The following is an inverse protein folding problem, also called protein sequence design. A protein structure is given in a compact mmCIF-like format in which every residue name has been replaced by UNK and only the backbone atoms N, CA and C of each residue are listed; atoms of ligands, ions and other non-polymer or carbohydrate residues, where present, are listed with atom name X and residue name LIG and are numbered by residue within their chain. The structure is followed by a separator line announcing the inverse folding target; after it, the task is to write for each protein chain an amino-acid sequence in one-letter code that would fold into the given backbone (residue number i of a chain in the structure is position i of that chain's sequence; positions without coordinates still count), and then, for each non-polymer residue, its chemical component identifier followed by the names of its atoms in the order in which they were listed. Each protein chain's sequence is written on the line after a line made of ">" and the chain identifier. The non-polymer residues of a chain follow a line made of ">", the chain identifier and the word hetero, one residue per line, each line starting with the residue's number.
data_IF_583779155027
#
_entry.id   IF_583779155027
#
_cell.length_a   1.000
_cell.length_b   1.000
_cell.length_c   1.000
_cell.angle_alpha   90.00
_cell.angle_beta   90.00
_cell.angle_gamma   90.00
#
_symmetry.space_group_name_H-M   'P 1'
#
loop_
_entity.id
_entity.type
_entity.pdbx_description
1 polymer ?
#
# COMPACT_ATOMS: atom_id res chain seq x y z
N UNK A 1 -5.79 -11.61 19.52
CA UNK A 1 -5.49 -12.30 18.33
C UNK A 1 -4.24 -11.35 17.56
N UNK A 2 -3.26 -11.31 16.88
CA UNK A 2 -2.39 -11.10 16.24
C UNK A 2 -2.96 -10.77 14.88
N UNK A 3 -3.80 -9.69 14.83
CA UNK A 3 -4.27 -9.25 13.51
C UNK A 3 -3.60 -9.18 12.23
N UNK A 4 -1.79 -8.60 12.26
CA UNK A 4 -0.78 -8.75 11.14
C UNK A 4 -0.15 -10.15 10.53
N UNK A 5 -0.50 -11.10 11.50
CA UNK A 5 -0.26 -12.35 11.67
C UNK A 5 -1.55 -13.13 10.57
N UNK A 6 -2.57 -13.00 11.17
CA UNK A 6 -3.87 -13.14 10.57
C UNK A 6 -3.70 -12.78 8.93
N UNK A 7 -3.89 -11.53 8.74
CA UNK A 7 -3.75 -10.72 7.45
C UNK A 7 -2.70 -11.12 6.47
N UNK A 8 -1.26 -11.20 6.84
CA UNK A 8 -0.65 -11.50 6.19
C UNK A 8 -0.55 -13.58 5.38
N UNK A 9 -1.26 -14.24 6.56
CA UNK A 9 -1.16 -15.68 6.27
C UNK A 9 -2.81 -16.04 5.48
N UNK A 10 -3.76 -15.24 5.29
CA UNK A 10 -5.26 -15.07 4.95
C UNK A 10 -4.54 -15.13 3.49
N UNK A 11 -5.80 -16.26 2.86
CA UNK A 11 -5.84 -16.63 1.14
C UNK A 11 -5.98 -15.77 0.74
N UNK A 12 -5.40 -15.42 -0.31
CA UNK A 12 -5.66 -14.32 -1.34
C UNK A 12 -4.72 -12.66 -0.95
N UNK A 13 -3.48 -12.57 0.17
CA UNK A 13 -3.38 -11.56 0.50
C UNK A 13 -2.14 -11.76 -0.05
N UNK A 14 -1.08 -12.49 -0.08
CA UNK A 14 0.27 -12.43 -0.87
C UNK A 14 0.04 -12.18 -2.25
N UNK A 15 -1.43 -12.95 -2.86
CA UNK A 15 -1.66 -12.40 -4.11
C UNK A 15 -2.02 -11.02 -4.14
N UNK A 16 -2.71 -10.49 -3.67
CA UNK A 16 -3.00 -8.89 -3.36
C UNK A 16 -1.39 -8.01 -3.08
N UNK A 17 -0.54 -8.35 -2.66
CA UNK A 17 0.53 -7.55 -2.47
C UNK A 17 1.47 -7.93 -3.45
N UNK A 18 1.16 -8.65 -4.27
CA UNK A 18 2.31 -9.53 -5.24
C UNK A 18 1.91 -8.26 -6.34
N UNK A 19 0.18 -7.98 -6.52
CA UNK A 19 -0.29 -7.63 -7.49
C UNK A 19 -0.31 -5.68 -7.36
N UNK A 20 -0.18 -5.63 -6.25
CA UNK A 20 0.13 -4.00 -5.58
C UNK A 20 1.56 -3.89 -5.74
N UNK A 21 2.43 -4.39 -5.25
CA UNK A 21 4.00 -4.17 -5.84
C UNK A 21 4.28 -3.80 -7.48
N UNK A 22 3.74 -4.66 -7.86
CA UNK A 22 4.17 -5.15 -9.61
C UNK A 22 3.46 -3.47 -9.84
N UNK A 23 1.97 -2.89 -9.70
CA UNK A 23 1.81 -2.00 -10.32
C UNK A 23 2.81 -0.79 -9.65
N UNK A 24 2.75 -0.76 -8.24
CA UNK A 24 3.80 0.31 -7.99
C UNK A 24 5.01 0.11 -8.46
N UNK A 25 5.94 -0.89 -9.23
CA UNK A 25 7.07 -0.38 -9.84
C UNK A 25 6.87 -0.13 -11.00
N UNK A 26 5.64 0.32 -11.73
CA UNK A 26 5.70 0.61 -13.19
C UNK A 26 6.06 2.54 -12.59
N UNK A 27 4.72 2.47 -11.30
CA UNK A 27 4.83 3.97 -11.02
C UNK A 27 6.25 4.41 -10.49
N UNK A 28 6.63 3.46 -9.83
CA UNK A 28 8.12 4.12 -9.50
C UNK A 28 9.27 4.29 -10.88
N UNK A 29 9.00 3.48 -11.37
CA UNK A 29 9.86 3.89 -13.08
C UNK A 29 9.56 4.91 -13.34
N UNK A 30 8.13 5.56 -13.43
CA UNK A 30 7.85 6.60 -14.45
C UNK A 30 8.18 7.76 -13.43
N UNK A 31 8.26 7.86 -12.12
CA UNK A 31 9.23 8.89 -11.83
C UNK A 31 10.43 9.31 -11.81
N UNK A 32 11.36 7.91 -11.71
CA UNK A 32 12.36 7.67 -11.83
C UNK A 32 12.89 8.46 -13.94
N UNK A 33 12.15 8.21 -14.42
CA UNK A 33 12.14 8.49 -15.95
C UNK A 33 11.89 9.96 -15.94
N UNK A 34 11.20 11.02 -15.40
CA UNK A 34 10.46 12.75 -14.98
C UNK A 34 11.78 12.89 -14.23
N UNK A 35 12.15 12.39 -13.43
CA UNK A 35 13.42 13.05 -12.60
C UNK A 35 14.25 13.19 -13.54
N UNK A 36 14.55 11.80 -14.10
CA UNK A 36 16.02 11.99 -14.83
C UNK A 36 15.95 12.83 -16.30
N UNK A 37 14.81 13.18 -16.81
CA UNK A 37 14.37 13.85 -17.59
C UNK A 37 14.53 15.35 -17.10
N UNK A 38 14.50 15.73 -16.08
CA UNK A 38 14.18 16.81 -15.66
C UNK A 38 15.45 17.74 -14.93
N UNK A 39 16.25 16.46 -14.64
CA UNK A 39 17.75 16.39 -14.58
C UNK A 39 18.68 16.79 -15.57
N UNK A 40 18.62 16.25 -16.90
CA UNK A 40 19.33 16.15 -18.23
C UNK A 40 18.97 17.35 -18.63
N UNK A 41 17.36 17.98 -18.98
CA UNK A 41 16.71 19.47 -19.05
C UNK A 41 17.69 20.58 -17.69
N UNK A 42 17.44 20.38 -16.86
CA UNK A 42 18.04 21.41 -15.93
C UNK A 42 20.10 21.72 -15.93
N UNK A 43 20.26 20.57 -16.43
CA UNK A 43 21.89 20.38 -16.93
C UNK A 43 22.22 21.22 -17.81
N UNK A 44 21.56 20.47 -19.02
CA UNK A 44 21.89 21.19 -20.10
C UNK A 44 21.46 22.78 -20.41
N UNK A 45 20.48 23.06 -19.66
CA UNK A 45 20.08 24.74 -19.27
C UNK A 45 21.05 25.44 -18.64
N UNK A 46 21.97 25.17 -18.08
CA UNK A 46 23.03 25.60 -17.12
C UNK A 46 24.55 25.88 -18.21
N UNK A 47 24.50 24.69 -19.16
CA UNK A 47 25.55 24.50 -20.29
C UNK A 47 25.38 25.67 -21.53
N UNK A 48 23.90 25.81 -21.92
CA UNK A 48 23.74 26.35 -22.79
C UNK A 48 22.74 27.91 -22.19
N UNK A 49 22.99 28.25 -21.21
CA UNK A 49 22.08 29.52 -20.35
C UNK A 49 22.53 30.92 -21.18
N UNK A 50 24.01 30.97 -20.71
CA UNK A 50 24.70 31.82 -21.29
C UNK A 50 25.01 32.49 -22.41
N UNK A 51 24.56 31.61 -23.73
CA UNK A 51 24.69 32.17 -24.88
C UNK A 51 23.18 32.33 -25.43
N UNK A 52 22.72 31.45 -24.69
CA UNK A 52 20.58 32.36 -24.75
C UNK A 52 20.55 33.80 -24.70
N UNK A 53 19.51 34.43 -25.28
CA UNK A 53 19.26 35.66 -25.15
C UNK A 53 18.16 35.61 -24.12
N UNK A 54 18.07 36.66 -23.30
CA UNK A 54 16.26 37.00 -22.50
C UNK A 54 15.75 36.18 -22.64
N UNK A 55 14.79 36.35 -23.79
CA UNK A 55 13.67 36.18 -24.02
C UNK A 55 13.57 33.76 -23.88
N UNK A 56 14.47 33.88 -24.77
CA UNK A 56 14.75 31.96 -24.78
C UNK A 56 15.17 31.91 -23.46
N UNK A 57 16.33 32.15 -22.52
CA UNK A 57 16.69 31.92 -21.24
C UNK A 57 15.14 32.22 -19.87
N UNK A 58 14.47 33.07 -20.13
CA UNK A 58 13.34 33.12 -19.51
C UNK A 58 12.19 31.84 -19.81
N UNK A 59 11.93 31.67 -21.43
CA UNK A 59 11.72 30.28 -21.81
C UNK A 59 12.12 29.02 -20.84
N UNK A 60 13.17 28.60 -21.16
CA UNK A 60 13.47 27.62 -20.53
C UNK A 60 13.41 27.52 -19.45
N UNK A 61 13.67 28.80 -18.62
CA UNK A 61 13.15 28.32 -17.44
C UNK A 61 12.16 28.10 -16.63
N UNK A 62 10.91 28.88 -17.17
CA UNK A 62 9.49 28.59 -17.44
C UNK A 62 9.38 26.81 -17.58
N UNK A 63 9.67 26.62 -18.85
CA UNK A 63 10.14 24.74 -19.63
C UNK A 63 10.06 23.79 -18.02
N UNK A 64 11.67 24.35 -17.42
CA UNK A 64 11.89 23.63 -16.19
C UNK A 64 11.20 23.27 -15.33
N UNK A 65 10.21 24.85 -14.41
CA UNK A 65 9.49 24.86 -13.68
C UNK A 65 7.99 24.21 -14.08
N UNK A 66 7.68 24.24 -15.41
CA UNK A 66 6.58 23.36 -15.41
C UNK A 66 7.14 22.02 -15.65
N UNK A 67 7.81 21.60 -15.67
CA UNK A 67 8.40 20.37 -15.62
C UNK A 67 8.53 19.46 -14.30
N UNK A 68 9.42 20.23 -13.45
CA UNK A 68 9.13 20.29 -11.94
C UNK A 68 7.72 20.55 -11.33
N UNK A 69 6.63 20.99 -11.72
CA UNK A 69 5.49 21.14 -10.95
C UNK A 69 4.66 19.72 -11.84
N UNK A 70 5.01 19.16 -12.71
CA UNK A 70 4.56 18.39 -13.24
C UNK A 70 4.56 17.01 -12.79
N UNK A 71 6.20 16.81 -12.43
CA UNK A 71 6.50 15.56 -11.28
C UNK A 71 6.03 15.56 -9.83
N UNK A 72 5.88 16.79 -9.37
CA UNK A 72 5.48 17.08 -7.91
C UNK A 72 3.61 16.73 -7.93
N UNK A 73 2.78 16.90 -9.22
CA UNK A 73 1.60 16.79 -9.44
C UNK A 73 1.92 15.24 -9.21
N UNK A 74 2.56 14.72 -10.48
CA UNK A 74 2.05 13.21 -10.50
C UNK A 74 2.63 12.62 -9.53
N UNK A 75 3.70 12.43 -8.46
CA UNK A 75 3.91 12.48 -7.39
C UNK A 75 2.70 12.25 -6.14
N UNK A 76 2.15 13.53 -6.20
CA UNK A 76 0.80 13.15 -5.40
C UNK A 76 -0.29 12.62 -5.97
N UNK A 77 -0.18 12.19 -7.27
CA UNK A 77 -1.37 11.43 -8.02
C UNK A 77 -1.45 10.35 -7.95
N UNK A 78 0.21 9.47 -7.83
CA UNK A 78 0.57 7.86 -7.61
C UNK A 78 0.25 7.93 -6.38
N UNK A 79 0.92 8.77 -5.34
CA UNK A 79 0.49 8.45 -4.04
C UNK A 79 -1.12 7.93 -3.37
N UNK A 80 -1.89 8.91 -4.14
CA UNK A 80 -3.58 8.43 -3.88
C UNK A 80 -3.84 7.33 -4.65
N UNK A 81 -3.38 7.06 -5.60
CA UNK A 81 -3.54 6.02 -6.29
C UNK A 81 -3.43 4.49 -5.32
N UNK A 82 -2.24 4.60 -5.34
CA UNK A 82 -1.30 3.40 -4.65
C UNK A 82 -2.10 3.52 -3.53
N UNK A 83 -3.01 4.60 -2.62
CA UNK A 83 -3.62 3.75 -1.43
C UNK A 83 -4.95 3.59 -1.50
N UNK A 84 -5.61 4.13 -2.43
CA UNK A 84 -7.12 3.57 -3.12
C UNK A 84 -6.81 2.33 -3.75
N UNK A 85 -5.84 1.91 -4.64
CA UNK A 85 -5.20 0.74 -4.78
C UNK A 85 -5.41 -0.73 -4.13
N UNK A 86 -4.58 0.07 -2.75
CA UNK A 86 -4.31 -1.03 -1.57
C UNK A 86 -5.66 -1.15 -0.85
N UNK A 87 -6.39 -0.15 -0.74
CA UNK A 87 -7.17 -0.58 0.02
C UNK A 87 -8.62 -1.16 -0.77
N UNK A 88 -8.67 -1.41 -2.24
CA UNK A 88 -9.07 -2.16 -2.74
C UNK A 88 -8.78 -3.69 -3.27
N UNK A 89 -7.65 -3.72 -3.06
CA UNK A 89 -7.20 -4.66 -2.81
C UNK A 89 -6.95 -5.65 -1.58
N UNK A 90 -6.87 -5.06 -0.22
CA UNK A 90 -6.98 -5.52 0.62
C UNK A 90 -8.49 -5.51 1.56
N UNK A 91 -9.32 -4.27 1.23
CA UNK A 91 -10.68 -3.99 2.19
C UNK A 91 -11.55 -5.69 1.67
N UNK A 92 -11.51 -6.57 1.09
CA UNK A 92 -11.82 -7.91 0.64
C UNK A 92 -11.96 -8.86 1.72
N UNK A 93 -9.75 -8.70 1.90
CA UNK A 93 -9.72 -9.75 2.74
C UNK A 93 -9.96 -9.18 4.27
N UNK A 94 -10.21 -7.85 4.56
CA UNK A 94 -10.15 -7.87 5.84
C UNK A 94 -12.03 -7.39 6.39
N UNK A 95 -12.56 -8.05 4.80
CA UNK A 95 -14.01 -7.67 5.34
C UNK A 95 -14.23 -9.38 6.09
N UNK A 96 -13.17 -10.32 5.17
CA UNK A 96 -13.36 -12.10 5.20
C UNK A 96 -12.70 -12.32 6.55
N UNK A 97 -11.94 -11.23 7.02
CA UNK A 97 -11.06 -11.67 8.50
C UNK A 97 -11.93 -11.46 9.71
N UNK A 98 -12.62 -10.18 9.61
CA UNK A 98 -13.74 -9.69 10.68
C UNK A 98 -14.64 -10.48 10.61
N UNK A 99 -15.35 -11.02 9.74
CA UNK A 99 -16.33 -11.84 9.71
C UNK A 99 -16.02 -13.16 10.32
N UNK A 100 -15.09 -13.84 10.36
CA UNK A 100 -14.56 -14.64 10.72
C UNK A 100 -14.07 -14.44 12.32
N UNK A 101 -13.15 -13.32 12.71
CA UNK A 101 -13.31 -12.94 13.99
C UNK A 101 -14.72 -12.80 14.88
N UNK A 102 -15.73 -12.53 14.45
CA UNK A 102 -16.84 -12.00 15.23
C UNK A 102 -17.58 -13.39 15.06
N UNK A 103 -17.98 -14.60 14.06
CA UNK A 103 -17.92 -16.16 14.45
C UNK A 103 -17.27 -16.71 15.38
N UNK A 104 -15.81 -16.66 15.88
CA UNK A 104 -15.28 -17.07 16.56
C UNK A 104 -15.15 -16.81 17.93
N UNK A 105 -15.79 -14.99 17.76
CA UNK A 105 -16.10 -14.19 19.68
C UNK A 105 -17.66 -15.01 19.89
N UNK A 106 -18.29 -15.00 18.88
CA UNK A 106 -19.53 -15.38 19.32
C UNK A 106 -19.37 -17.22 20.16
N UNK A 107 -19.36 -17.90 19.46
CA UNK A 107 -19.12 -19.08 19.93
C UNK A 107 -17.81 -19.78 20.49
N UNK A 108 -17.17 -18.93 21.07
CA UNK A 108 -16.80 -18.74 22.48
C UNK A 108 -17.00 -17.98 23.13
N UNK A 109 -18.34 -17.33 23.13
CA UNK A 109 -18.67 -16.92 24.61
C UNK A 109 -17.82 -15.47 24.57
N UNK A 110 -17.32 -14.74 24.07
CA UNK A 110 -16.12 -13.52 24.41
C UNK A 110 -17.12 -12.14 24.26
N UNK A 111 -16.59 -11.55 24.92
CA UNK A 111 -17.39 -10.37 24.88
C UNK A 111 -16.66 -9.36 23.31
N UNK A 112 -15.25 -9.34 24.09
CA UNK A 112 -14.79 -8.51 22.60
C UNK A 112 -13.24 -8.88 22.17
N UNK A 113 -12.48 -9.26 21.65
CA UNK A 113 -11.65 -9.55 20.83
C UNK A 113 -10.08 -8.40 20.39
N UNK A 114 -9.33 -8.47 21.18
CA UNK A 114 -8.38 -7.46 20.99
C UNK A 114 -7.10 -8.33 19.90
N UNK A 115 -7.07 -7.09 19.08
CA UNK A 115 -5.61 -7.12 18.19
C UNK A 115 -4.71 -6.39 19.15
N UNK A 116 -3.53 -7.54 19.07
CA UNK A 116 -2.15 -7.51 20.01
C UNK A 116 -1.06 -7.39 19.09
N UNK A 117 -1.31 -7.22 17.56
CA UNK A 117 -0.47 -7.03 16.78
C UNK A 117 -0.20 -5.59 15.91
N UNK A 118 -0.93 -4.69 16.78
CA UNK A 118 -0.61 -2.88 16.67
C UNK A 118 0.38 -2.75 17.48
N UNK A 119 1.18 -1.56 17.55
CA UNK A 119 2.29 -1.46 18.25
C UNK A 119 1.37 -0.50 19.77
N UNK A 120 0.22 -0.09 19.23
CA UNK A 120 -0.32 0.74 20.30
C UNK A 120 -1.54 0.11 20.93
N UNK A 121 -1.46 -1.20 21.33
CA UNK A 121 -1.88 -2.70 22.05
C UNK A 121 -1.71 -2.10 23.65
N UNK A 122 -3.32 -2.09 24.24
CA UNK A 122 -3.03 -1.80 25.56
C UNK A 122 -3.25 -3.36 26.19
N UNK A 123 -2.54 -4.52 26.00
CA UNK A 123 -2.75 -5.30 26.73
C UNK A 123 -1.46 -5.75 27.32
N UNK A 124 -1.46 -5.81 28.65
CA UNK A 124 0.23 -5.67 28.75
C UNK A 124 0.94 -7.10 29.54
N UNK A 125 -0.50 -8.12 29.69
CA UNK A 125 -0.14 -9.57 30.08
C UNK A 125 -1.54 -10.54 29.67
N UNK A 126 -1.74 -11.69 28.63
CA UNK A 126 -2.92 -12.41 28.66
C UNK A 126 -2.44 -13.47 28.92
N UNK A 127 -3.17 -14.74 29.28
CA UNK A 127 -3.07 -15.92 29.14
C UNK A 127 -3.05 -16.48 27.86
N UNK A 128 -1.97 -17.42 27.78
CA UNK A 128 -2.11 -18.49 25.74
C UNK A 128 -2.71 -19.10 25.16
N UNK A 129 -3.80 -18.98 26.42
CA UNK A 129 -4.67 -20.41 25.86
C UNK A 129 -5.67 -19.72 24.96
N UNK A 130 -6.40 -17.36 25.57
CA UNK A 130 -6.75 -16.88 24.86
C UNK A 130 -6.66 -16.36 23.90
N UNK A 131 -5.26 -16.82 23.22
CA UNK A 131 -5.04 -16.44 21.88
C UNK A 131 -5.37 -17.46 20.58
N UNK A 132 -6.33 -16.38 20.05
CA UNK A 132 -6.90 -17.18 19.19
C UNK A 132 -6.72 -17.05 17.79
N UNK A 133 -5.53 -16.69 17.66
CA UNK A 133 -4.55 -16.33 16.47
C UNK A 133 -4.92 -17.41 15.14
N UNK A 134 -4.55 -18.43 16.01
CA UNK A 134 -4.30 -20.05 14.66
C UNK A 134 -5.58 -20.23 14.80
N UNK A 135 -6.86 -20.28 15.24
CA UNK A 135 -8.43 -20.79 15.03
C UNK A 135 -8.85 -19.84 14.11
N UNK A 136 -8.42 -18.67 13.79
CA UNK A 136 -8.86 -17.36 12.75
C UNK A 136 -8.24 -18.00 11.30
N UNK A 137 -6.83 -17.84 11.47
CA UNK A 137 -5.98 -18.27 9.98
C UNK A 137 -7.10 -20.03 9.56
N UNK A 138 -6.58 -20.62 10.67
CA UNK A 138 -7.49 -22.27 9.76
C UNK A 138 -8.84 -22.39 9.60
N UNK A 139 -9.68 -21.34 10.05
CA UNK A 139 -11.13 -20.82 9.44
C UNK A 139 -11.24 -20.44 8.03
N UNK A 140 -10.35 -18.99 8.10
CA UNK A 140 -9.89 -18.69 7.00
C UNK A 140 -9.16 -19.75 6.06
N UNK A 141 -8.47 -20.25 5.97
CA UNK A 141 -8.14 -21.78 5.47
C UNK A 141 -9.56 -22.62 4.78
N UNK A 142 -9.84 -22.95 5.81
CA UNK A 142 -10.73 -23.64 5.74
C UNK A 142 -12.06 -23.17 4.74
N UNK A 143 -12.57 -21.66 4.63
CA UNK A 143 -13.64 -21.24 4.05
C UNK A 143 -12.91 -21.20 2.70
N UNK A 144 -11.90 -20.65 1.98
CA UNK A 144 -11.03 -20.55 0.94
C UNK A 144 -11.07 -21.74 0.20
N UNK A 145 -10.76 -22.74 0.78
CA UNK A 145 -11.05 -24.50 0.54
C UNK A 145 -11.90 -24.41 -0.44
N UNK A 146 -13.45 -24.41 0.75
CA UNK A 146 -14.65 -24.21 0.66
C UNK A 146 -15.59 -23.85 -0.67
N UNK A 147 -14.22 -22.54 -0.52
CA UNK A 147 -15.02 -21.94 -1.90
C UNK A 147 -14.36 -22.19 -3.36
N UNK A 148 -13.08 -22.71 -3.55
CA UNK A 148 -12.48 -23.47 -4.48
C UNK A 148 -12.67 -24.40 -5.43
N UNK A 149 -14.08 -25.62 -4.44
CA UNK A 149 -14.36 -26.82 -4.95
C UNK A 149 -15.39 -26.21 -5.76
N UNK A 150 -15.15 -26.79 -6.95
CA UNK A 150 -16.29 -26.44 -8.29
C UNK A 150 -17.42 -27.03 -7.93
#
# INVERSE_FOLDING_TARGET
>A
VNGQTVLVQTPGYLQADSIWKREMQVYQTEIVQMQNALQTAAAKFEETSVMLSATNRAAERKKLGDQQDALERRQDEISNKAAERRQQLVEPIEQRITAVIEGIRAENNCAMIFDVGVQANAVLAADKSLDLTAKVIERLRGAAAAAGKP
#
